data_IF_432002107690
#
_entry.id   IF_432002107690
#
_cell.length_a   1.000
_cell.length_b   1.000
_cell.length_c   1.000
_cell.angle_alpha   90.00
_cell.angle_beta   90.00
_cell.angle_gamma   90.00
#
_symmetry.space_group_name_H-M   'P 1'
#
loop_
_entity.id
_entity.type
_entity.pdbx_description
1 polymer ?
#
# COMPACT_ATOMS: atom_id res chain seq x y z
N UNK A 1 24.44 0.64 15.15
CA UNK A 1 22.73 0.90 14.89
C UNK A 1 22.21 -0.46 14.19
N UNK A 2 21.33 -0.90 15.12
CA UNK A 2 20.90 -2.44 14.20
C UNK A 2 19.58 -1.45 13.51
N UNK A 3 20.36 -2.37 11.87
CA UNK A 3 18.99 -2.44 11.45
C UNK A 3 17.56 -2.75 11.68
N UNK A 4 16.78 -2.69 11.91
CA UNK A 4 15.22 -3.33 11.66
C UNK A 4 14.90 -4.17 10.84
N UNK A 5 14.92 -5.02 10.85
CA UNK A 5 14.89 -5.97 9.78
C UNK A 5 13.34 -6.06 9.88
N UNK A 6 12.88 -5.36 8.77
CA UNK A 6 11.40 -5.62 7.72
C UNK A 6 11.11 -6.96 7.67
N UNK A 7 10.40 -7.55 7.82
CA UNK A 7 9.94 -8.98 7.28
C UNK A 7 9.25 -8.72 6.14
N UNK A 8 9.84 -8.23 4.85
CA UNK A 8 8.90 -7.57 3.86
C UNK A 8 8.08 -8.69 3.01
N UNK A 9 7.39 -8.68 3.28
CA UNK A 9 6.15 -9.42 2.27
C UNK A 9 6.08 -8.02 1.28
N UNK A 10 6.88 -8.83 0.19
CA UNK A 10 6.67 -7.68 -1.05
C UNK A 10 5.77 -7.98 -1.96
N UNK A 11 4.80 -7.32 -2.16
CA UNK A 11 3.23 -7.27 -2.87
C UNK A 11 3.82 -6.46 -4.03
N UNK A 12 4.11 -6.28 -5.33
CA UNK A 12 4.25 -5.82 -6.34
C UNK A 12 2.58 -6.00 -7.18
N UNK A 13 2.01 -4.67 -7.40
CA UNK A 13 1.15 -4.83 -8.06
C UNK A 13 1.05 -4.36 -9.46
N UNK A 14 0.26 -5.52 -10.24
CA UNK A 14 0.48 -5.60 -11.38
C UNK A 14 -1.51 -5.63 -12.14
N UNK A 15 -1.13 -5.06 -13.41
CA UNK A 15 -2.21 -4.89 -14.03
C UNK A 15 -2.27 -6.18 -14.30
N UNK A 16 -3.05 -6.83 -13.13
CA UNK A 16 -3.40 -8.64 -13.58
C UNK A 16 -4.07 -8.90 -14.74
N UNK A 17 -4.65 -9.70 -15.08
CA UNK A 17 -5.45 -10.72 -16.56
C UNK A 17 -4.76 -11.91 -16.78
N UNK A 18 -3.89 -12.50 -16.05
CA UNK A 18 -3.71 -14.31 -16.19
C UNK A 18 -3.13 -14.98 -14.99
N UNK A 19 -4.09 -16.09 -15.05
CA UNK A 19 -4.04 -17.67 -14.01
C UNK A 19 -2.21 -17.87 -14.49
N UNK A 20 -1.50 -18.39 -12.88
CA UNK A 20 -0.39 -18.75 -12.64
C UNK A 20 0.78 -17.89 -12.53
N UNK A 21 1.26 -17.55 -11.23
CA UNK A 21 2.41 -16.96 -11.39
C UNK A 21 4.06 -17.53 -11.81
N UNK A 22 3.72 -18.61 -12.72
CA UNK A 22 5.28 -19.62 -13.27
C UNK A 22 5.63 -18.26 -14.71
N UNK A 23 6.59 -17.18 -14.16
CA UNK A 23 6.94 -16.52 -14.86
C UNK A 23 7.27 -15.16 -15.00
N UNK A 24 7.22 -15.09 -12.89
CA UNK A 24 7.53 -13.20 -12.99
C UNK A 24 8.27 -12.50 -13.33
N UNK A 25 9.68 -13.30 -13.85
CA UNK A 25 11.22 -12.03 -14.97
C UNK A 25 10.25 -11.28 -15.72
N UNK A 26 10.03 -11.86 -16.65
CA UNK A 26 9.72 -10.87 -17.99
C UNK A 26 8.21 -10.28 -17.66
N UNK A 27 7.41 -10.50 -17.05
CA UNK A 27 6.56 -10.03 -16.75
C UNK A 27 6.47 -8.84 -15.92
N UNK A 28 7.38 -8.61 -15.09
CA UNK A 28 8.38 -7.34 -14.59
C UNK A 28 8.54 -6.37 -15.43
N UNK A 29 9.16 -7.08 -16.48
CA UNK A 29 9.82 -5.86 -17.37
C UNK A 29 8.76 -5.11 -18.17
N UNK A 30 7.27 -5.39 -18.63
CA UNK A 30 6.72 -5.25 -19.32
C UNK A 30 5.88 -4.43 -18.57
N UNK A 31 4.95 -4.65 -17.58
CA UNK A 31 4.24 -3.67 -16.77
C UNK A 31 4.11 -3.19 -15.80
N UNK A 32 3.65 -1.56 -15.99
CA UNK A 32 3.92 -0.20 -15.17
C UNK A 32 3.77 -0.94 -13.54
N UNK A 33 4.69 -0.66 -12.98
CA UNK A 33 4.32 -0.82 -11.39
C UNK A 33 4.06 -0.08 -11.09
N UNK A 34 2.25 0.14 -10.85
CA UNK A 34 2.07 1.48 -10.29
C UNK A 34 2.35 1.70 -8.81
N UNK A 35 2.46 0.59 -7.69
CA UNK A 35 2.73 0.68 -6.34
C UNK A 35 3.54 -0.55 -5.98
N UNK A 36 3.96 -0.76 -4.48
CA UNK A 36 4.29 -1.52 -3.64
C UNK A 36 3.90 -1.21 -2.09
N UNK A 37 3.49 -2.58 -1.54
CA UNK A 37 2.77 -2.20 -0.08
C UNK A 37 3.39 -3.49 0.77
N UNK A 38 3.31 -2.78 2.00
CA UNK A 38 3.77 -3.79 2.88
C UNK A 38 3.17 -3.53 4.34
N UNK A 39 3.03 -5.07 4.26
CA UNK A 39 2.27 -5.50 5.74
C UNK A 39 3.43 -5.19 6.99
N UNK A 40 3.14 -4.56 8.12
CA UNK A 40 3.84 -4.48 9.05
C UNK A 40 3.75 -4.97 10.34
N UNK A 41 4.26 -6.82 9.91
CA UNK A 41 3.66 -7.97 10.42
C UNK A 41 4.04 -7.31 12.42
N UNK A 42 5.42 -7.07 12.23
CA UNK A 42 5.88 -6.72 13.51
C UNK A 42 5.26 -5.83 14.60
N UNK A 43 4.93 -4.40 13.50
CA UNK A 43 4.09 -3.40 14.49
C UNK A 43 2.39 -3.43 14.13
N UNK A 44 2.32 -4.94 14.53
CA UNK A 44 0.71 -5.21 14.49
C UNK A 44 0.35 -4.71 15.92
N UNK A 45 0.82 -4.38 16.81
CA UNK A 45 0.60 -3.84 18.09
C UNK A 45 0.26 -2.13 17.85
N UNK A 46 1.20 -1.39 16.67
CA UNK A 46 0.99 0.41 16.54
C UNK A 46 -0.17 0.82 16.09
N UNK A 47 -0.72 1.69 16.64
CA UNK A 47 -1.76 2.27 15.89
C UNK A 47 -1.41 3.32 14.56
N UNK A 48 -2.64 3.59 14.10
CA UNK A 48 -2.04 3.83 12.65
C UNK A 48 -1.45 5.55 12.85
N UNK A 49 -1.50 6.49 13.82
CA UNK A 49 -0.68 7.64 14.09
C UNK A 49 0.65 7.41 13.94
N UNK A 50 1.11 6.54 15.11
CA UNK A 50 2.40 6.05 15.74
C UNK A 50 2.86 5.25 13.82
N UNK A 51 2.20 4.75 12.83
CA UNK A 51 2.86 4.81 11.89
C UNK A 51 3.21 6.06 10.75
N UNK A 52 1.87 6.71 10.92
CA UNK A 52 2.28 7.81 10.16
C UNK A 52 3.16 8.94 11.04
N UNK A 53 3.30 8.84 11.91
CA UNK A 53 4.56 9.74 12.53
C UNK A 53 6.19 9.08 12.50
N UNK A 54 6.12 7.82 12.26
CA UNK A 54 7.16 7.01 11.64
C UNK A 54 7.64 7.79 10.13
N UNK A 55 6.54 7.66 9.30
CA UNK A 55 6.89 8.09 7.69
C UNK A 55 6.73 9.61 7.94
N UNK A 56 6.36 10.21 8.49
CA UNK A 56 6.68 11.79 8.19
C UNK A 56 8.36 12.12 9.00
N UNK A 57 8.62 11.17 9.41
CA UNK A 57 10.21 11.84 9.70
C UNK A 57 10.78 11.74 8.17
N UNK A 58 10.11 11.00 7.42
CA UNK A 58 10.92 10.84 5.66
C UNK A 58 9.87 11.53 4.25
N UNK A 59 8.97 11.73 5.05
CA UNK A 59 7.61 12.27 4.02
C UNK A 59 7.00 13.22 4.81
N UNK A 60 7.73 14.77 5.25
CA UNK A 60 7.12 15.40 6.03
C UNK A 60 5.90 15.88 5.28
N UNK A 61 4.43 15.90 5.96
CA UNK A 61 3.01 17.07 5.65
C UNK A 61 2.31 15.93 6.31
N UNK A 62 0.58 16.33 6.32
CA UNK A 62 -0.19 15.65 6.98
C UNK A 62 -1.05 15.03 5.58
N UNK A 63 -1.52 14.05 6.66
CA UNK A 63 -2.02 12.84 6.16
C UNK A 63 -3.33 12.98 5.81
N UNK A 64 -4.31 12.79 4.84
CA UNK A 64 -5.67 13.26 4.80
C UNK A 64 -6.07 11.83 5.50
N UNK A 65 -7.05 11.83 6.32
CA UNK A 65 -7.67 10.81 6.80
C UNK A 65 -9.32 10.50 5.73
N UNK A 66 -9.71 9.26 5.52
CA UNK A 66 -10.87 9.18 5.14
C UNK A 66 -10.99 7.92 5.76
N UNK A 67 -12.21 7.31 5.95
CA UNK A 67 -12.82 5.54 5.92
C UNK A 67 -14.12 6.00 4.62
N UNK A 68 -14.84 4.54 4.73
CA UNK A 68 -15.42 4.12 3.72
C UNK A 68 -15.44 2.36 4.03
N UNK A 69 -16.76 2.24 4.65
CA UNK A 69 -17.70 0.69 5.14
C UNK A 69 -16.48 0.62 6.32
N UNK A 70 -15.99 1.47 7.13
CA UNK A 70 -15.28 1.02 7.96
C UNK A 70 -13.80 0.84 8.23
N UNK A 71 -13.45 1.07 6.64
CA UNK A 71 -12.27 0.65 6.23
C UNK A 71 -11.61 2.33 6.18
N UNK A 72 -10.71 2.19 8.16
CA UNK A 72 -9.93 3.47 7.73
C UNK A 72 -8.46 3.83 6.53
N UNK A 73 -8.53 4.51 6.31
CA UNK A 73 -7.38 5.05 5.27
C UNK A 73 -6.50 6.53 5.58
N UNK A 74 -5.42 6.44 5.12
CA UNK A 74 -4.63 8.11 5.28
C UNK A 74 -4.09 8.31 4.18
N UNK A 75 -4.37 8.95 3.79
CA UNK A 75 -3.60 9.27 2.21
C UNK A 75 -2.45 10.69 2.43
N UNK A 76 -1.35 10.56 1.50
CA UNK A 76 -0.55 11.38 1.95
C UNK A 76 -0.26 11.86 -0.04
N UNK A 77 0.07 12.85 -0.41
CA UNK A 77 0.36 12.81 -1.74
C UNK A 77 1.34 14.13 -1.83
N UNK A 78 2.44 13.74 -2.66
CA UNK A 78 3.17 14.82 -3.38
C UNK A 78 3.76 14.36 -4.62
N UNK A 79 3.93 15.66 -5.51
CA UNK A 79 3.89 15.22 -7.15
C UNK A 79 3.64 14.41 -7.87
N UNK A 80 4.49 13.13 -8.12
CA UNK A 80 3.37 11.41 -8.33
C UNK A 80 3.66 10.29 -7.44
N UNK A 81 4.20 10.91 -6.51
CA UNK A 81 3.87 9.77 -5.38
C UNK A 81 2.62 9.83 -4.29
N UNK A 82 2.14 8.88 -4.06
CA UNK A 82 1.02 8.90 -3.07
C UNK A 82 1.15 7.68 -2.17
N UNK A 83 1.13 7.98 -0.41
CA UNK A 83 1.54 7.17 0.20
C UNK A 83 0.18 6.61 1.23
N UNK A 84 0.05 5.68 1.14
CA UNK A 84 -0.96 5.08 1.78
C UNK A 84 -0.75 4.46 3.01
N UNK A 85 -1.38 4.88 4.57
CA UNK A 85 -1.54 3.70 5.71
C UNK A 85 -3.03 3.34 5.72
N UNK A 86 -3.34 1.92 5.90
CA UNK A 86 -4.18 1.80 6.26
C UNK A 86 -3.89 0.36 7.20
N UNK A 87 -5.19 -0.61 7.45
CA UNK A 87 -5.21 -2.23 8.15
C UNK A 87 -5.59 -3.05 7.50
N UNK A 88 -4.93 -3.96 7.10
CA UNK A 88 -5.50 -4.98 6.68
C UNK A 88 -5.50 -6.62 7.60
N UNK A 89 -6.63 -7.10 7.30
CA UNK A 89 -7.11 -8.24 8.37
C UNK A 89 -7.01 -9.36 7.52
N UNK A 90 -5.77 -10.03 8.16
CA UNK A 90 -5.87 -11.47 7.90
C UNK A 90 -6.41 -12.37 8.51
N UNK A 91 -6.18 -13.82 7.79
CA UNK A 91 -6.61 -15.17 8.50
C UNK A 91 -6.68 -14.91 9.50
N UNK A 92 -7.67 -15.64 10.58
CA UNK A 92 -7.46 -15.69 12.30
C UNK A 92 -7.59 -14.15 12.77
N UNK A 93 -8.39 -13.22 11.93
CA UNK A 93 -8.57 -11.67 12.41
C UNK A 93 -7.48 -10.69 12.86
N UNK A 94 -6.37 -11.65 12.68
CA UNK A 94 -5.15 -10.78 12.72
C UNK A 94 -5.61 -9.13 12.00
N UNK A 95 -5.28 -7.87 12.45
CA UNK A 95 -5.24 -6.69 12.01
C UNK A 95 -3.80 -5.86 12.19
N UNK A 96 -3.20 -5.85 11.06
CA UNK A 96 -1.78 -5.23 10.49
C UNK A 96 -1.71 -3.74 10.12
N UNK A 97 -1.04 -3.01 10.60
CA UNK A 97 -0.61 -1.87 9.67
C UNK A 97 -0.38 -2.33 8.26
N UNK A 98 -0.64 -1.74 7.15
CA UNK A 98 -0.32 -1.42 5.61
C UNK A 98 0.44 -0.34 5.48
N UNK A 99 1.37 0.04 4.76
CA UNK A 99 1.67 1.01 3.63
C UNK A 99 1.95 0.58 2.23
N UNK A 100 1.76 1.81 1.93
CA UNK A 100 1.63 1.46 0.57
C UNK A 100 2.20 2.73 -0.54
N UNK A 101 3.18 2.77 -1.44
CA UNK A 101 3.65 3.56 -1.76
C UNK A 101 3.48 3.36 -3.75
N UNK A 102 2.83 4.17 -4.44
CA UNK A 102 2.08 4.04 -5.44
C UNK A 102 3.06 5.17 -6.44
N UNK A 103 3.13 5.15 -7.65
CA UNK A 103 3.27 6.54 -8.23
C UNK A 103 2.53 6.80 -9.37
N UNK A 104 2.05 7.67 -10.22
CA UNK A 104 1.45 8.10 -10.89
C UNK A 104 0.11 7.43 -11.01
N UNK A 105 -0.59 7.56 -10.29
CA UNK A 105 -1.74 7.59 -9.34
C UNK A 105 -2.92 8.53 -10.63
N UNK A 106 -4.19 8.04 -11.06
CA UNK A 106 -5.76 8.79 -11.25
C UNK A 106 -6.29 9.22 -9.93
N UNK A 107 -7.28 9.83 -9.73
CA UNK A 107 -7.80 10.30 -9.01
C UNK A 107 -8.77 8.43 -8.65
N UNK A 108 -9.35 7.93 -9.34
CA UNK A 108 -10.18 7.22 -9.01
C UNK A 108 -9.18 6.20 -9.15
N UNK A 109 -8.15 5.58 -9.18
CA UNK A 109 -6.69 4.61 -8.70
C UNK A 109 -6.72 4.91 -7.23
N UNK A 110 -6.03 6.04 -7.11
CA UNK A 110 -5.61 6.80 -5.63
C UNK A 110 -6.93 6.27 -4.78
N UNK A 111 -8.48 6.36 -5.26
CA UNK A 111 -9.26 5.84 -4.28
C UNK A 111 -9.48 4.52 -4.35
N UNK A 112 -9.50 3.87 -5.04
CA UNK A 112 -9.52 2.03 -5.09
C UNK A 112 -8.72 1.64 -4.20
N UNK A 113 -7.30 2.00 -4.85
CA UNK A 113 -6.62 1.48 -3.95
C UNK A 113 -6.09 1.85 -2.65
N UNK A 114 -6.91 2.70 -1.89
CA UNK A 114 -6.51 3.44 -0.62
C UNK A 114 -7.71 2.52 -0.01
N UNK A 115 -8.57 1.44 -1.14
CA UNK A 115 -9.70 0.57 -0.50
C UNK A 115 -9.25 -0.70 0.04
N UNK A 116 -8.54 -1.06 -1.36
CA UNK A 116 -8.42 -2.49 -1.94
C UNK A 116 -6.42 -2.01 -2.31
N UNK A 117 -6.34 -2.98 -1.63
CA UNK A 117 -4.64 -3.22 -1.99
C UNK A 117 -4.82 -4.29 -3.17
N UNK A 118 -4.24 -3.98 -4.34
CA UNK A 118 -4.30 -5.84 -5.39
C UNK A 118 -5.59 -5.23 -6.61
N UNK A 119 -5.74 -3.81 -6.30
CA UNK A 119 -7.48 -3.61 -6.74
C UNK A 119 -7.63 -2.46 -8.00
N UNK A 120 -5.83 -2.20 -8.69
CA UNK A 120 -6.22 -1.12 -9.65
C UNK A 120 -7.29 -1.43 -10.71
N UNK A 121 -7.10 -2.89 -11.12
CA UNK A 121 -7.69 -3.07 -12.24
C UNK A 121 -9.12 -3.15 -12.95
N UNK A 122 -9.86 -2.57 -12.20
CA UNK A 122 -11.54 -2.22 -12.76
C UNK A 122 -11.91 -1.11 -13.23
N UNK A 123 -10.91 -0.16 -13.20
CA UNK A 123 -11.58 1.26 -13.90
C UNK A 123 -10.36 1.82 -14.72
N UNK A 124 -10.06 1.28 -15.68
CA UNK A 124 -9.23 2.10 -16.81
C UNK A 124 -9.93 3.78 -16.71
N UNK A 125 -8.43 4.58 -16.81
CA UNK A 125 -9.03 5.78 -17.89
C UNK A 125 -10.40 6.11 -18.29
#
# INVERSE_FOLDING_TARGET
MAGKNISEEWFFEWDYGMGDPKGLPDIIRKQLIYGVAFDLIEDSCKTDQEIIGELQKTYPGDYEYSEEWGLKRYKWERDCLTIFVKRRYHEGGISVPEVSFCYGLTDMQTRMYGLYTGYINRYPD
#
